data_IF_648753803060
#
_entry.id   IF_648753803060
#
_cell.length_a   1.000
_cell.length_b   1.000
_cell.length_c   1.000
_cell.angle_alpha   90.00
_cell.angle_beta   90.00
_cell.angle_gamma   90.00
#
_symmetry.space_group_name_H-M   'P 1'
#
loop_
_entity.id
_entity.type
_entity.pdbx_description
1 polymer ?
#
# COMPACT_ATOMS: atom_id res chain seq x y z
N UNK A 1 7.55 -4.28 19.11
CA UNK A 1 7.31 -2.90 19.53
C UNK A 1 6.15 -2.53 19.90
N UNK A 2 5.92 -2.11 21.29
CA UNK A 2 4.59 -2.40 21.60
C UNK A 2 3.29 -1.51 21.01
N UNK A 3 4.03 -0.22 20.10
CA UNK A 3 2.97 0.62 18.89
C UNK A 3 2.70 -0.47 17.58
N UNK A 4 3.66 -1.30 17.04
CA UNK A 4 3.47 -2.09 16.20
C UNK A 4 2.26 -3.25 16.40
N UNK A 5 1.98 -3.59 17.80
CA UNK A 5 0.88 -3.71 17.86
C UNK A 5 -0.46 -3.19 18.09
N UNK A 6 -0.37 -2.17 18.71
CA UNK A 6 -1.62 -1.27 18.86
C UNK A 6 -1.82 -1.15 17.27
N UNK A 7 -1.02 -0.23 16.32
CA UNK A 7 -1.24 -0.49 15.08
C UNK A 7 -2.10 -1.24 14.04
N UNK A 8 -1.19 -3.00 14.46
CA UNK A 8 -2.22 -3.72 14.28
C UNK A 8 -3.67 -3.92 14.49
N UNK A 9 -4.01 -3.49 15.51
CA UNK A 9 -5.00 -3.95 16.20
C UNK A 9 -6.57 -2.77 15.62
N UNK A 10 -5.43 -1.35 15.61
CA UNK A 10 -6.47 -0.44 14.80
C UNK A 10 -6.42 -0.64 13.79
N UNK A 11 -5.63 -0.90 12.80
CA UNK A 11 -5.55 -0.90 10.88
C UNK A 11 -5.71 -2.48 10.72
N UNK A 12 -6.36 -3.29 11.95
CA UNK A 12 -6.87 -4.67 11.36
C UNK A 12 -7.75 -4.74 9.71
N UNK A 13 -8.60 -3.78 9.75
CA UNK A 13 -9.72 -3.70 8.77
C UNK A 13 -8.93 -3.52 7.12
N UNK A 14 -7.84 -2.38 7.18
CA UNK A 14 -6.93 -1.82 6.56
C UNK A 14 -6.20 -3.11 5.93
N UNK A 15 -5.59 -4.32 7.11
CA UNK A 15 -4.42 -5.20 6.36
C UNK A 15 -5.20 -5.57 5.74
N UNK A 16 -6.80 -6.30 5.99
CA UNK A 16 -7.71 -7.55 5.57
C UNK A 16 -7.89 -6.79 4.27
N UNK A 17 -8.21 -5.67 3.50
CA UNK A 17 -8.65 -4.88 2.45
C UNK A 17 -7.59 -4.96 1.56
N UNK A 18 -6.11 -4.34 2.18
CA UNK A 18 -5.31 -4.51 1.34
C UNK A 18 -4.67 -5.95 0.69
N UNK A 19 -4.55 -6.94 2.24
CA UNK A 19 -4.51 -8.10 1.52
C UNK A 19 -4.99 -8.89 0.73
N UNK A 20 -6.68 -8.68 1.00
CA UNK A 20 -7.58 -9.17 0.15
C UNK A 20 -7.29 -8.51 -1.49
N UNK A 21 -6.95 -7.38 -1.68
CA UNK A 21 -6.92 -6.32 -2.80
C UNK A 21 -5.63 -7.13 -3.81
N UNK A 22 -4.69 -7.46 -3.15
CA UNK A 22 -3.10 -7.31 -3.54
C UNK A 22 -3.24 -8.82 -3.87
N UNK A 23 -4.19 -9.82 -3.06
CA UNK A 23 -3.92 -11.50 -2.69
C UNK A 23 -2.54 -11.20 -2.21
N UNK A 24 -2.27 -10.39 -0.88
CA UNK A 24 -0.96 -10.88 -0.39
C UNK A 24 -1.00 -10.33 0.45
N UNK A 25 0.17 -11.11 1.80
CA UNK A 25 0.14 -10.22 3.09
C UNK A 25 0.38 -9.16 3.24
N UNK A 26 -0.34 -8.21 4.07
CA UNK A 26 -0.26 -6.77 4.41
C UNK A 26 0.16 -6.96 6.02
N UNK A 27 0.95 -6.01 6.65
CA UNK A 27 1.66 -5.62 7.45
C UNK A 27 1.88 -5.01 8.17
N UNK A 28 2.14 -4.01 9.00
CA UNK A 28 2.38 -3.04 9.75
C UNK A 28 3.62 -2.96 10.06
N UNK A 29 4.71 -2.26 9.39
CA UNK A 29 6.08 -1.81 9.38
C UNK A 29 6.54 -0.91 9.89
N UNK A 30 7.93 -0.67 10.82
CA UNK A 30 8.35 1.05 11.31
C UNK A 30 9.59 0.87 10.48
N UNK A 31 9.76 2.47 9.66
CA UNK A 31 10.52 2.69 8.84
C UNK A 31 11.52 3.68 9.47
N UNK A 32 11.72 4.02 11.12
CA UNK A 32 12.97 4.40 11.04
C UNK A 32 12.07 5.98 12.37
N UNK A 33 10.88 5.10 12.96
CA UNK A 33 10.27 5.95 13.30
C UNK A 33 8.89 5.99 13.34
N UNK A 34 8.45 6.16 11.76
CA UNK A 34 7.13 6.46 10.96
C UNK A 34 6.37 4.83 10.65
N UNK A 35 5.11 4.44 10.77
CA UNK A 35 4.48 3.46 10.50
C UNK A 35 4.00 3.47 9.32
N UNK A 36 3.88 1.91 8.73
CA UNK A 36 3.08 2.32 7.08
C UNK A 36 2.59 0.97 7.42
N UNK A 37 1.44 0.54 6.37
CA UNK A 37 0.91 -0.61 6.20
C UNK A 37 2.04 -0.75 4.66
N UNK A 38 2.15 -2.18 5.30
CA UNK A 38 3.79 -2.60 3.75
C UNK A 38 3.30 -4.43 2.83
N UNK A 39 2.88 -3.99 1.76
CA UNK A 39 2.66 -5.27 1.28
C UNK A 39 3.92 -4.95 0.48
N UNK A 40 4.30 -7.08 0.22
CA UNK A 40 5.55 -7.14 -0.61
C UNK A 40 5.28 -7.72 -1.77
N UNK A 41 5.47 -7.57 -2.82
CA UNK A 41 5.77 -8.28 -4.24
C UNK A 41 6.91 -8.94 -4.81
N UNK A 42 6.85 -9.15 -5.05
CA UNK A 42 8.09 -10.20 -6.48
C UNK A 42 9.19 -8.85 -6.47
N UNK A 43 10.35 -9.52 -6.74
CA UNK A 43 11.41 -8.98 -6.74
C UNK A 43 12.13 -7.76 -6.12
N UNK A 44 12.15 -7.44 -4.81
CA UNK A 44 12.42 -6.18 -3.85
C UNK A 44 11.10 -5.15 -4.26
N UNK A 45 10.01 -5.10 -4.83
CA UNK A 45 8.84 -4.82 -5.11
C UNK A 45 8.36 -3.97 -3.80
N UNK A 46 7.54 -3.16 -3.66
CA UNK A 46 6.75 -3.12 -2.82
C UNK A 46 5.47 -1.67 -2.51
N UNK A 47 4.57 -2.16 -1.73
CA UNK A 47 3.81 -0.80 -1.40
C UNK A 47 3.66 -0.49 -0.07
N UNK A 48 3.68 0.93 0.41
CA UNK A 48 3.20 1.53 1.47
C UNK A 48 1.88 2.29 1.28
N UNK A 49 1.46 2.08 2.48
CA UNK A 49 0.27 3.05 2.48
C UNK A 49 0.37 3.54 3.83
N UNK A 50 -0.14 5.14 4.18
CA UNK A 50 -0.03 6.24 5.50
C UNK A 50 -1.71 6.67 5.17
N UNK A 51 -1.65 7.39 6.23
CA UNK A 51 -3.11 8.18 6.39
C UNK A 51 -2.56 9.43 7.21
N UNK A 52 -1.35 9.61 7.60
CA UNK A 52 -1.12 10.81 8.76
C UNK A 52 0.36 11.79 8.10
N UNK A 53 0.78 11.80 6.64
CA UNK A 53 1.28 12.29 6.35
C UNK A 53 2.92 11.84 6.29
N UNK A 54 2.98 10.58 6.25
CA UNK A 54 3.52 9.47 5.92
C UNK A 54 4.02 8.56 7.15
N UNK A 55 2.93 8.67 7.91
CA UNK A 55 2.89 8.17 8.96
C UNK A 55 1.46 7.16 9.03
N UNK A 56 1.25 6.33 9.75
CA UNK A 56 0.23 6.04 10.46
C UNK A 56 -1.13 7.09 11.40
N UNK A 57 -1.91 7.54 11.76
CA UNK A 57 -2.29 8.12 12.96
C UNK A 57 -2.55 7.07 13.96
N UNK A 58 -1.87 7.82 14.92
CA UNK A 58 -1.75 6.86 16.39
C UNK A 58 -3.30 7.44 17.18
N UNK A 59 -3.81 8.76 17.02
CA UNK A 59 -5.03 8.96 17.44
C UNK A 59 -6.21 8.91 16.79
N UNK A 60 -7.60 8.74 17.26
CA UNK A 60 -8.95 8.25 16.94
C UNK A 60 -9.93 9.59 16.67
N UNK A 61 -9.28 10.63 16.76
CA UNK A 61 -10.27 11.73 16.85
C UNK A 61 -10.49 12.51 15.73
N UNK A 62 -10.30 12.27 14.65
CA UNK A 62 -10.31 12.50 13.11
C UNK A 62 -10.52 11.69 12.25
N UNK A 63 -11.02 10.47 12.50
CA UNK A 63 -10.80 9.30 11.52
C UNK A 63 -9.46 9.39 10.61
N UNK A 64 -9.55 8.35 9.48
CA UNK A 64 -8.44 8.04 8.96
C UNK A 64 -8.11 9.58 7.88
N UNK A 65 -6.97 10.20 8.32
CA UNK A 65 -6.73 11.02 7.43
C UNK A 65 -6.39 10.42 5.68
N UNK A 66 -6.28 11.66 4.87
CA UNK A 66 -6.40 11.35 3.57
C UNK A 66 -5.36 10.27 3.71
N UNK A 67 -5.08 8.82 2.92
CA UNK A 67 -4.18 7.92 2.51
C UNK A 67 -3.67 8.75 1.25
N UNK A 68 -2.57 8.18 1.41
CA UNK A 68 -1.32 8.12 0.82
C UNK A 68 -0.84 6.51 0.40
N UNK A 69 -0.98 6.30 -0.83
CA UNK A 69 -0.85 5.04 -1.35
C UNK A 69 0.48 4.84 -2.09
N UNK A 70 1.72 4.56 -1.84
CA UNK A 70 3.07 4.58 -2.93
C UNK A 70 3.18 3.09 -3.40
N UNK A 71 3.58 3.04 -4.49
CA UNK A 71 4.30 1.75 -4.68
C UNK A 71 5.84 2.06 -5.39
N UNK A 72 6.70 1.45 -5.27
CA UNK A 72 8.28 1.37 -5.31
C UNK A 72 8.42 0.01 -5.92
N UNK A 73 9.52 0.49 -6.83
CA UNK A 73 10.34 -0.53 -7.19
C UNK A 73 11.11 -1.22 -6.51
N UNK A 74 12.00 -2.14 -7.52
CA UNK A 74 13.83 -2.94 -6.47
C UNK A 74 14.39 -1.31 -6.14
N UNK A 75 15.00 -1.62 -4.98
CA UNK A 75 15.78 -0.37 -4.36
C UNK A 75 15.81 1.17 -4.25
N UNK A 76 14.14 0.59 -3.79
CA UNK A 76 13.22 2.38 -3.46
C UNK A 76 13.12 3.04 -4.29
N UNK A 77 13.17 2.61 -5.24
CA UNK A 77 12.85 3.74 -7.01
C UNK A 77 11.26 4.06 -6.78
N UNK A 78 10.61 5.25 -6.39
CA UNK A 78 9.15 5.53 -6.54
C UNK A 78 9.06 5.26 -7.95
N UNK A 79 7.64 4.76 -8.05
CA UNK A 79 7.06 4.25 -9.29
C UNK A 79 5.87 5.07 -9.61
N UNK A 80 4.92 5.09 -8.45
CA UNK A 80 3.73 5.45 -8.54
C UNK A 80 2.90 5.82 -7.17
N UNK A 81 2.36 7.09 -6.77
CA UNK A 81 1.82 7.73 -5.67
C UNK A 81 0.50 8.57 -5.75
N UNK A 82 -0.53 8.14 -5.56
CA UNK A 82 -1.77 8.14 -5.06
C UNK A 82 -2.70 8.52 -3.63
N UNK A 83 -3.33 9.57 -3.86
CA UNK A 83 -3.81 10.21 -2.39
C UNK A 83 -5.53 9.88 -2.72
N UNK A 84 -6.26 9.31 -1.80
CA UNK A 84 -7.92 9.36 -1.91
C UNK A 84 -8.28 9.35 -0.69
N UNK A 85 -9.36 9.52 0.04
CA UNK A 85 -10.14 9.85 1.16
C UNK A 85 -9.95 8.58 1.84
N UNK A 86 -10.43 7.05 0.88
CA UNK A 86 -10.39 5.80 1.29
C UNK A 86 -8.86 5.06 1.24
N UNK A 87 -8.97 4.18 1.61
CA UNK A 87 -7.55 3.01 1.10
C UNK A 87 -7.34 2.67 0.18
N UNK A 88 -8.77 1.98 -0.40
CA UNK A 88 -9.14 1.24 -1.28
C UNK A 88 -9.06 1.86 -2.42
N UNK A 89 -9.73 3.03 -2.55
CA UNK A 89 -10.14 4.27 -3.55
C UNK A 89 -8.18 4.40 -4.06
N UNK A 90 -7.58 4.91 -3.27
CA UNK A 90 -5.89 5.31 -3.19
C UNK A 90 -5.32 4.12 -3.60
N UNK A 91 -5.57 2.77 -3.46
CA UNK A 91 -5.24 1.82 -3.91
C UNK A 91 -5.36 1.80 -5.90
N UNK A 92 -6.60 1.50 -5.77
CA UNK A 92 -7.28 1.30 -7.30
C UNK A 92 -6.26 2.84 -7.97
N UNK A 93 -6.22 3.98 -7.58
CA UNK A 93 -5.59 5.45 -7.97
C UNK A 93 -4.35 5.35 -8.14
N UNK A 94 -3.38 4.53 -7.48
CA UNK A 94 -1.60 3.95 -7.61
C UNK A 94 -1.68 3.28 -9.00
N UNK A 95 -2.42 2.16 -8.49
CA UNK A 95 -2.78 1.18 -9.74
C UNK A 95 -2.99 2.06 -11.06
N UNK A 96 -3.77 2.76 -10.95
CA UNK A 96 -4.35 3.29 -12.65
C UNK A 96 -2.72 3.75 -12.90
N UNK A 97 -2.55 4.77 -12.19
CA UNK A 97 -0.81 5.90 -12.33
C UNK A 97 0.16 4.29 -12.69
N UNK A 98 0.65 3.34 -11.66
CA UNK A 98 1.24 2.70 -12.29
C UNK A 98 0.87 2.19 -13.78
N UNK A 99 -0.05 1.79 -14.39
CA UNK A 99 -0.34 0.95 -15.41
C UNK A 99 -0.29 2.63 -16.67
N UNK A 100 -0.52 3.69 -16.49
CA UNK A 100 -0.13 4.74 -16.99
C UNK A 100 1.53 4.97 -17.47
N UNK A 101 2.21 4.77 -16.38
CA UNK A 101 3.53 5.04 -16.46
C UNK A 101 4.37 4.24 -17.25
N UNK A 102 5.72 4.59 -17.88
CA UNK A 102 6.56 3.92 -18.32
C UNK A 102 7.13 2.76 -17.60
N UNK A 103 7.00 2.61 -16.52
CA UNK A 103 7.16 1.23 -15.26
C UNK A 103 6.38 0.29 -15.86
N UNK A 104 5.13 0.34 -16.55
CA UNK A 104 4.11 -0.85 -16.64
C UNK A 104 4.78 -1.84 -18.15
N UNK A 105 4.36 -2.82 -18.19
CA UNK A 105 5.10 -3.65 -19.14
C UNK A 105 3.95 -4.69 -19.43
N UNK A 106 3.34 -4.74 -20.63
CA UNK A 106 2.54 -5.33 -21.21
C UNK A 106 2.64 -6.91 -21.62
N UNK A 107 4.00 -7.07 -21.27
CA UNK A 107 4.19 -9.00 -21.66
C UNK A 107 4.35 -9.92 -20.73
N UNK A 108 3.48 -9.27 -19.69
CA UNK A 108 3.23 -10.24 -18.23
C UNK A 108 4.04 -10.81 -17.15
N UNK A 109 5.13 -10.89 -17.76
CA UNK A 109 6.08 -11.50 -16.92
C UNK A 109 6.45 -9.92 -15.95
N UNK A 110 6.30 -8.84 -15.68
CA UNK A 110 6.09 -7.58 -14.77
C UNK A 110 4.63 -7.27 -14.90
N UNK A 111 3.77 -8.03 -13.76
CA UNK A 111 2.48 -7.63 -13.07
C UNK A 111 1.43 -8.90 -13.84
N UNK A 112 1.60 -9.85 -14.80
CA UNK A 112 0.63 -10.96 -14.78
C UNK A 112 -0.04 -11.24 -14.02
N UNK A 113 0.39 -11.01 -12.62
CA UNK A 113 -0.16 -11.47 -11.23
C UNK A 113 -1.24 -10.79 -10.84
N UNK A 114 -1.66 -9.22 -10.77
CA UNK A 114 -2.13 -8.00 -10.91
C UNK A 114 -3.69 -7.98 -11.84
N UNK A 115 -3.42 -8.92 -13.23
CA UNK A 115 -4.96 -9.03 -13.67
C UNK A 115 -5.87 -10.16 -12.60
N UNK A 116 -7.32 -9.17 -12.49
CA UNK A 116 -8.17 -10.34 -12.01
C UNK A 116 -8.55 -11.26 -12.52
N UNK A 117 -8.24 -12.25 -12.06
CA UNK A 117 -8.83 -13.70 -12.81
C UNK A 117 -10.58 -13.69 -13.13
N UNK A 118 -10.24 -13.17 -14.64
CA UNK A 118 -11.52 -13.35 -15.33
C UNK A 118 -12.25 -14.44 -14.74
N UNK A 119 -13.30 -14.21 -14.13
CA UNK A 119 -14.57 -15.93 -14.04
C UNK A 119 -15.71 -15.07 -14.70
#
# INVERSE_FOLDING_TARGET
MPLTREHTERYADALVAMATATQRPANIVNLGGTYAIRVEFELGRYLLATNAGGDLATTADGGPGTWTVKFFGSADVPLASADREWLVDAFDAVVGELRASKWWREDGTTYGEFAPSTC
#
